data_IF_658863197315
#
_entry.id   IF_658863197315
#
_cell.length_a   1.000
_cell.length_b   1.000
_cell.length_c   1.000
_cell.angle_alpha   90.00
_cell.angle_beta   90.00
_cell.angle_gamma   90.00
#
_symmetry.space_group_name_H-M   'P 1'
#
loop_
_entity.id
_entity.type
_entity.pdbx_description
1 polymer ?
#
# COMPACT_ATOMS: atom_id res chain seq x y z
N UNK A 1 41.26 -1.23 6.94
CA UNK A 1 40.12 -1.91 6.71
C UNK A 1 38.78 -1.66 7.30
N UNK A 2 38.89 -0.51 8.80
CA UNK A 2 37.51 -0.86 9.06
C UNK A 2 36.63 0.05 8.49
N UNK A 3 37.10 1.08 7.50
CA UNK A 3 36.36 1.99 7.09
C UNK A 3 35.33 1.32 5.50
N UNK A 4 35.78 0.37 5.03
CA UNK A 4 34.92 -0.74 4.46
C UNK A 4 33.73 -1.18 5.28
N UNK A 5 34.13 -1.72 6.43
CA UNK A 5 33.19 -2.66 7.36
C UNK A 5 32.26 -1.41 7.70
N UNK A 6 32.29 -0.35 7.69
CA UNK A 6 31.56 0.68 7.83
C UNK A 6 30.33 0.91 7.13
N UNK A 7 30.77 1.19 6.04
CA UNK A 7 30.39 1.72 4.42
C UNK A 7 29.14 0.56 4.40
N UNK A 8 29.56 -0.64 4.45
CA UNK A 8 28.77 -2.05 3.91
C UNK A 8 27.92 -1.77 5.35
N UNK A 9 27.76 -1.50 6.31
CA UNK A 9 26.53 -1.52 6.99
C UNK A 9 25.67 -0.58 6.86
N UNK A 10 25.83 0.87 6.76
CA UNK A 10 25.27 2.08 6.22
C UNK A 10 24.23 1.28 4.93
N UNK A 11 24.72 0.72 4.03
CA UNK A 11 24.44 0.12 2.45
C UNK A 11 23.12 -0.83 3.34
N UNK A 12 23.47 -2.01 3.84
CA UNK A 12 22.45 -2.63 4.58
C UNK A 12 21.39 -2.23 4.81
N UNK A 13 21.94 -0.77 6.13
CA UNK A 13 20.97 -0.53 6.88
C UNK A 13 19.96 0.46 6.16
N UNK A 14 20.20 1.20 5.19
CA UNK A 14 19.66 2.05 3.96
C UNK A 14 18.72 0.75 2.93
N UNK A 15 18.72 -0.72 2.83
CA UNK A 15 18.27 -1.27 2.01
C UNK A 15 17.50 -2.54 2.93
N UNK A 16 17.21 -2.14 4.09
CA UNK A 16 16.33 -2.74 5.08
C UNK A 16 15.25 -1.61 5.30
N UNK A 17 15.72 -0.61 5.80
CA UNK A 17 14.41 0.90 5.54
C UNK A 17 13.71 1.05 4.27
N UNK A 18 14.38 0.81 2.93
CA UNK A 18 13.43 0.86 1.44
C UNK A 18 12.65 -0.42 1.55
N UNK A 19 13.20 -1.61 2.21
CA UNK A 19 12.45 -2.55 2.17
C UNK A 19 11.41 -2.88 3.22
N UNK A 20 11.65 -1.96 4.40
CA UNK A 20 10.41 -2.08 5.30
C UNK A 20 9.26 -0.98 4.38
N UNK A 21 10.35 0.32 4.65
CA UNK A 21 8.82 1.14 3.76
C UNK A 21 8.34 0.58 2.82
N UNK A 22 8.52 0.01 1.54
CA UNK A 22 8.05 -1.22 0.63
C UNK A 22 6.82 -1.80 0.68
N UNK A 23 6.70 -2.23 2.51
CA UNK A 23 5.68 -3.21 3.00
C UNK A 23 4.61 -2.31 3.41
N UNK A 24 5.32 -1.10 4.23
CA UNK A 24 3.87 0.31 5.13
C UNK A 24 3.81 1.12 3.72
N UNK A 25 3.93 1.21 2.25
CA UNK A 25 3.80 2.29 1.74
C UNK A 25 2.50 1.58 0.47
N UNK A 26 2.32 1.84 0.12
CA UNK A 26 1.07 1.96 -1.14
C UNK A 26 0.73 2.92 -2.29
N UNK A 27 0.40 2.12 -3.10
CA UNK A 27 -0.19 3.36 -3.92
C UNK A 27 -1.51 3.18 -4.06
N UNK A 28 -3.14 4.52 -4.01
CA UNK A 28 -4.64 3.60 -4.04
C UNK A 28 -4.83 4.66 -5.28
N UNK A 29 -5.76 4.38 -6.13
CA UNK A 29 -6.99 4.72 -6.82
C UNK A 29 -7.77 5.63 -6.39
N UNK A 30 -8.41 6.74 -6.39
CA UNK A 30 -9.73 7.77 -6.09
C UNK A 30 -10.86 7.07 -6.69
N UNK A 31 -11.91 6.62 -6.27
CA UNK A 31 -12.73 5.99 -7.46
C UNK A 31 -13.60 7.34 -8.12
N UNK A 32 -13.49 8.38 -7.10
CA UNK A 32 -14.53 9.81 -7.42
C UNK A 32 -13.74 10.60 -8.70
N UNK A 33 -12.34 10.74 -8.61
CA UNK A 33 -11.39 11.39 -9.42
C UNK A 33 -10.50 10.97 -10.08
N UNK A 34 -10.56 9.30 -10.08
CA UNK A 34 -9.68 9.02 -11.04
C UNK A 34 -7.93 9.50 -10.74
N UNK A 35 -7.58 9.33 -9.33
CA UNK A 35 -6.47 10.12 -8.46
C UNK A 35 -5.92 9.37 -8.08
N UNK A 36 -4.91 9.51 -8.65
CA UNK A 36 -3.59 8.36 -7.51
C UNK A 36 -3.11 8.97 -6.20
N UNK A 37 -2.68 8.49 -5.54
CA UNK A 37 -2.25 8.68 -4.00
C UNK A 37 -1.62 7.74 -3.37
N UNK A 38 -0.34 8.43 -3.02
CA UNK A 38 0.76 7.66 -2.28
C UNK A 38 0.05 7.67 -0.81
N UNK A 39 0.30 6.79 -0.17
CA UNK A 39 0.02 6.47 1.23
C UNK A 39 0.63 5.66 2.09
N UNK A 40 0.61 5.96 3.22
CA UNK A 40 1.04 4.95 4.56
C UNK A 40 -0.29 3.95 5.17
N UNK A 41 0.00 2.77 4.85
CA UNK A 41 -0.45 1.62 5.63
C UNK A 41 -0.28 1.31 6.82
N UNK A 42 -1.41 1.26 7.72
CA UNK A 42 -1.48 0.94 9.00
C UNK A 42 -0.72 -0.37 9.14
N UNK A 43 -0.42 -1.28 8.33
CA UNK A 43 0.40 -2.53 8.62
C UNK A 43 1.03 -2.72 7.59
N UNK A 44 1.77 -3.86 7.73
CA UNK A 44 2.63 -4.35 6.53
C UNK A 44 2.25 -5.83 5.85
N UNK A 45 1.94 -5.03 4.45
CA UNK A 45 1.76 -5.70 3.24
C UNK A 45 2.39 -6.04 1.88
N UNK A 46 2.78 -7.14 1.05
CA UNK A 46 3.14 -7.30 -0.55
C UNK A 46 2.84 -6.21 -0.97
N UNK A 47 1.24 -6.33 -0.98
CA UNK A 47 0.50 -5.60 -2.47
C UNK A 47 0.36 -3.83 -2.06
N UNK A 48 0.60 -3.54 -3.40
CA UNK A 48 1.40 -2.44 -3.07
C UNK A 48 0.28 -1.18 -4.02
N UNK A 49 -0.48 -1.89 -5.00
CA UNK A 49 -1.75 -1.07 -5.50
C UNK A 49 -2.95 -0.90 -4.81
N UNK A 50 -3.77 -0.42 -4.10
CA UNK A 50 -5.23 -0.65 -4.03
C UNK A 50 -5.99 -0.20 -4.74
N UNK A 51 -7.04 -0.60 -4.87
CA UNK A 51 -8.69 0.26 -5.57
C UNK A 51 -9.60 -0.83 -5.36
N UNK A 52 -11.00 -0.12 -5.18
CA UNK A 52 -12.37 -0.62 -4.78
C UNK A 52 -13.07 -1.19 -6.28
N UNK A 53 -12.67 -2.47 -5.98
CA UNK A 53 -13.58 -2.84 -7.04
C UNK A 53 -15.19 -2.67 -7.15
N UNK A 54 -15.26 -2.53 -6.38
CA UNK A 54 -16.64 -2.02 -6.37
C UNK A 54 -17.28 -0.25 -6.67
N UNK A 55 -15.85 0.69 -6.61
CA UNK A 55 -15.98 1.76 -6.90
C UNK A 55 -17.29 2.38 -6.12
N UNK A 56 -17.96 3.41 -6.70
CA UNK A 56 -19.24 4.51 -6.10
C UNK A 56 -20.37 2.71 -6.67
N UNK A 57 -20.61 1.76 -6.48
CA UNK A 57 -21.48 0.98 -6.68
C UNK A 57 -22.13 0.40 -5.40
N UNK A 58 -23.36 0.25 -5.09
CA UNK A 58 -23.60 -0.47 -4.29
C UNK A 58 -23.79 -1.65 -3.88
N UNK A 59 -23.17 -2.56 -4.81
CA UNK A 59 -23.00 -3.78 -5.21
C UNK A 59 -21.97 -4.62 -3.64
N UNK A 60 -22.47 -5.61 -2.97
CA UNK A 60 -22.63 -6.61 -1.46
C UNK A 60 -21.09 -6.97 -2.46
N UNK A 61 -20.41 -6.99 -0.75
CA UNK A 61 -19.39 -8.19 -0.88
C UNK A 61 -19.85 -9.68 -1.47
N UNK A 62 -20.64 -9.92 -1.11
CA UNK A 62 -21.52 -11.65 -2.44
C UNK A 62 -21.20 -11.43 -3.16
N UNK A 63 -21.74 -10.01 -3.35
CA UNK A 63 -22.54 -10.10 -5.24
C UNK A 63 -21.10 -10.59 -6.15
N UNK A 64 -19.71 -9.89 -5.61
CA UNK A 64 -18.71 -9.85 -6.38
C UNK A 64 -17.82 -11.44 -6.32
N UNK A 65 -17.19 -11.51 -7.43
CA UNK A 65 -16.28 -12.84 -7.08
C UNK A 65 -15.26 -12.62 -6.37
N UNK A 66 -14.76 -13.80 -6.26
CA UNK A 66 -13.87 -14.42 -4.95
C UNK A 66 -12.71 -13.32 -5.27
N UNK A 67 -12.37 -13.34 -6.37
CA UNK A 67 -10.94 -11.95 -6.20
C UNK A 67 -11.09 -10.91 -6.21
N UNK A 68 -12.76 -10.30 -6.47
CA UNK A 68 -12.97 -9.27 -6.25
C UNK A 68 -13.39 -8.57 -4.88
N UNK A 69 -13.83 -9.86 -4.48
CA UNK A 69 -13.80 -9.77 -2.54
C UNK A 69 -12.28 -9.59 -1.95
N UNK A 70 -11.45 -10.11 -1.98
CA UNK A 70 -10.12 -9.92 -1.64
C UNK A 70 -9.53 -9.03 -2.05
N UNK A 71 -9.54 -8.14 -2.75
CA UNK A 71 -9.39 -6.23 -3.60
C UNK A 71 -9.88 -6.01 -2.80
N UNK A 72 -11.52 -6.05 -2.52
CA UNK A 72 -12.47 -4.94 -1.86
C UNK A 72 -12.09 -5.05 0.05
N UNK A 73 -12.01 -6.07 0.47
CA UNK A 73 -11.21 -6.16 1.53
C UNK A 73 -9.84 -5.59 2.06
N UNK A 74 -9.42 -6.37 1.34
CA UNK A 74 -7.85 -5.14 1.14
C UNK A 74 -7.76 -3.69 1.36
N UNK A 75 -8.70 -3.22 0.19
CA UNK A 75 -9.14 -1.81 0.01
C UNK A 75 -9.86 -1.06 1.19
N UNK A 76 -10.84 -1.56 2.14
CA UNK A 76 -11.58 -1.32 3.34
C UNK A 76 -10.49 -1.99 4.64
N UNK A 77 -9.75 -2.58 4.67
CA UNK A 77 -8.91 -2.54 6.14
C UNK A 77 -7.52 -1.25 5.37
N UNK A 78 -7.18 -1.11 4.57
CA UNK A 78 -6.18 -0.53 4.46
C UNK A 78 -6.65 1.47 3.65
N UNK A 79 -7.26 1.86 3.36
CA UNK A 79 -7.63 2.79 2.76
C UNK A 79 -7.95 3.82 3.68
N UNK A 80 -9.69 3.58 4.62
CA UNK A 80 -10.17 3.98 5.51
C UNK A 80 -9.35 4.29 6.51
N UNK A 81 -8.05 3.29 6.97
CA UNK A 81 -7.32 3.29 7.95
C UNK A 81 -5.82 3.88 7.86
N UNK A 82 -5.59 4.61 6.79
CA UNK A 82 -4.52 4.85 6.61
C UNK A 82 -4.20 5.65 7.03
N UNK A 83 -2.84 5.97 7.43
CA UNK A 83 -1.58 7.10 8.67
C UNK A 83 -1.69 8.33 8.05
N UNK A 84 -1.05 8.48 6.62
CA UNK A 84 -1.20 9.78 5.53
C UNK A 84 -1.56 9.42 4.50
N UNK A 85 -1.67 9.84 3.05
CA UNK A 85 -1.78 9.81 1.99
C UNK A 85 -1.73 11.72 1.14
N UNK A 86 -1.43 11.27 0.05
CA UNK A 86 -0.83 12.96 -0.46
C UNK A 86 -1.36 12.08 -2.19
N UNK A 87 -1.71 13.29 -2.84
CA UNK A 87 -2.06 12.93 -4.47
C UNK A 87 -0.49 12.75 -4.96
N UNK A 88 -0.37 12.28 -6.46
CA UNK A 88 0.72 11.57 -7.24
C UNK A 88 0.68 11.75 -8.53
#
# INVERSE_FOLDING_TARGET
MAKKKKTGAYIILLLVLLFVGRFFSGVYEDDEFSEKYFFIKSSPTWKWHFYSPRGMSDQKLEEMSPDQQKEQIMFEKYIPNRLFSFPI
#
